data_IF_013968677975
#
_entry.id   IF_013968677975
#
_cell.length_a   1.000
_cell.length_b   1.000
_cell.length_c   1.000
_cell.angle_alpha   90.00
_cell.angle_beta   90.00
_cell.angle_gamma   90.00
#
_symmetry.space_group_name_H-M   'P 1'
#
loop_
_entity.id
_entity.type
_entity.pdbx_description
1 polymer ?
#
# COMPACT_ATOMS: atom_id res chain seq x y z
N UNK A 1 -26.67 -10.09 -9.25
CA UNK A 1 -26.90 -9.16 -8.11
C UNK A 1 -25.60 -9.06 -7.20
N UNK A 2 -24.97 -8.22 -6.68
CA UNK A 2 -23.55 -8.12 -6.01
C UNK A 2 -22.28 -7.39 -6.60
N UNK A 3 -22.75 -5.84 -6.45
CA UNK A 3 -21.32 -5.17 -6.85
C UNK A 3 -20.84 -4.82 -5.01
N UNK A 4 -20.13 -5.55 -4.56
CA UNK A 4 -19.79 -5.28 -3.51
C UNK A 4 -19.01 -4.30 -3.25
N UNK A 5 -19.63 -3.24 -2.76
CA UNK A 5 -18.98 -1.86 -2.70
C UNK A 5 -18.18 -1.78 -1.72
N UNK A 6 -16.68 -1.78 -1.90
CA UNK A 6 -15.84 -1.73 -1.23
C UNK A 6 -15.07 -0.44 -1.63
N UNK A 7 -16.10 0.66 -1.40
CA UNK A 7 -16.10 2.06 -1.97
C UNK A 7 -15.64 2.65 -0.73
N UNK A 8 -15.63 2.32 0.47
CA UNK A 8 -15.26 3.63 1.29
C UNK A 8 -13.46 3.40 2.13
N UNK A 9 -12.72 2.18 1.17
CA UNK A 9 -11.41 2.06 1.58
C UNK A 9 -10.86 2.71 0.63
N UNK A 10 -11.29 2.88 -0.91
CA UNK A 10 -10.15 3.57 -1.73
C UNK A 10 -10.32 4.99 -1.22
N UNK A 11 -11.21 5.40 -0.84
CA UNK A 11 -11.25 7.31 -1.02
C UNK A 11 -10.25 7.27 0.45
N UNK A 12 -10.28 6.42 1.15
CA UNK A 12 -8.89 6.78 2.35
C UNK A 12 -7.47 6.83 1.92
N UNK A 13 -7.30 5.35 1.20
CA UNK A 13 -5.93 5.10 1.00
C UNK A 13 -5.56 6.32 -0.66
N UNK A 14 -6.57 7.23 -1.40
CA UNK A 14 -6.19 8.39 -2.46
C UNK A 14 -6.04 9.46 -1.78
N UNK A 15 -6.61 9.81 -0.10
CA UNK A 15 -6.43 10.67 0.82
C UNK A 15 -5.10 10.48 1.17
N UNK A 16 -4.90 9.37 1.89
CA UNK A 16 -3.78 9.47 2.41
C UNK A 16 -2.36 9.34 1.85
N UNK A 17 -2.90 8.51 0.15
CA UNK A 17 -1.36 9.31 -0.97
C UNK A 17 -1.14 10.59 -1.34
N UNK A 18 -2.30 11.14 -1.45
CA UNK A 18 -2.21 12.70 -1.66
C UNK A 18 -1.72 13.51 -0.37
N UNK A 19 -1.73 13.61 0.44
CA UNK A 19 -1.57 13.86 1.90
C UNK A 19 -0.32 13.95 1.76
N UNK A 20 0.56 12.99 1.87
CA UNK A 20 1.79 12.50 2.08
C UNK A 20 2.70 13.18 0.64
N UNK A 21 1.95 13.17 -0.81
CA UNK A 21 2.54 13.96 -1.80
C UNK A 21 2.56 15.20 -1.19
N UNK A 22 1.59 16.22 -1.18
CA UNK A 22 1.31 18.02 -0.20
C UNK A 22 2.64 17.50 0.58
N UNK A 23 3.01 17.06 2.06
CA UNK A 23 3.35 17.30 2.83
C UNK A 23 5.38 17.27 2.35
N UNK A 24 5.33 16.34 1.21
CA UNK A 24 6.58 15.92 0.60
C UNK A 24 7.25 17.70 -0.56
N UNK A 25 5.78 18.24 -1.09
CA UNK A 25 6.11 19.82 -1.90
C UNK A 25 6.34 20.39 -1.10
N UNK A 26 5.71 20.39 0.19
CA UNK A 26 5.49 21.92 1.36
C UNK A 26 7.23 21.43 1.86
N UNK A 27 7.94 20.66 1.68
CA UNK A 27 9.29 20.41 1.83
C UNK A 27 9.36 20.17 3.86
N UNK A 28 8.36 19.77 4.40
CA UNK A 28 7.91 19.64 5.38
C UNK A 28 8.74 18.89 6.15
N UNK A 29 9.21 17.46 5.45
CA UNK A 29 10.06 16.18 5.74
C UNK A 29 10.60 16.40 4.23
N UNK A 30 12.06 16.12 4.90
CA UNK A 30 13.50 15.72 3.47
C UNK A 30 12.72 14.16 3.75
N UNK A 31 12.32 13.55 4.05
CA UNK A 31 12.29 11.63 3.91
C UNK A 31 12.39 11.06 2.74
N UNK A 32 12.98 10.02 2.83
CA UNK A 32 13.12 9.11 1.88
C UNK A 32 11.59 8.75 0.94
N UNK A 33 11.80 9.01 -0.22
CA UNK A 33 10.46 8.60 -1.28
C UNK A 33 9.56 7.46 -0.92
N UNK A 34 10.43 6.48 -0.76
CA UNK A 34 10.14 5.30 -0.22
C UNK A 34 9.19 5.21 1.08
N UNK A 35 8.97 5.76 1.72
CA UNK A 35 7.68 5.90 2.69
C UNK A 35 6.61 6.42 2.21
N UNK A 36 6.83 7.43 1.42
CA UNK A 36 5.58 8.15 0.90
C UNK A 36 4.54 6.87 0.31
N UNK A 37 5.72 5.76 -0.03
CA UNK A 37 4.54 4.53 -0.64
C UNK A 37 4.99 3.19 0.26
N UNK A 38 4.43 3.74 1.87
CA UNK A 38 3.84 3.09 2.34
C UNK A 38 2.79 1.99 2.25
N UNK A 39 1.70 2.50 1.94
CA UNK A 39 0.34 1.83 1.30
C UNK A 39 0.92 0.51 0.66
N UNK A 40 1.97 1.28 -0.32
CA UNK A 40 1.90 -0.29 -1.28
C UNK A 40 3.12 -0.99 -0.29
N UNK A 41 3.94 -0.48 0.43
CA UNK A 41 4.71 -1.66 1.22
C UNK A 41 3.49 -2.47 1.19
N UNK A 42 2.90 -2.36 2.35
CA UNK A 42 1.74 -3.35 3.07
C UNK A 42 1.63 -4.21 2.05
N UNK A 43 1.02 -3.75 1.06
CA UNK A 43 0.66 -4.89 -0.43
C UNK A 43 1.63 -5.77 -0.49
N UNK A 44 2.78 -5.28 -0.84
CA UNK A 44 3.86 -5.83 -1.52
C UNK A 44 4.75 -6.78 -0.10
N UNK A 45 4.55 -6.69 0.66
CA UNK A 45 4.58 -7.30 2.00
C UNK A 45 4.44 -8.45 2.44
N UNK A 46 2.60 -8.01 2.02
CA UNK A 46 1.27 -9.16 2.20
C UNK A 46 1.58 -10.15 1.01
N UNK A 47 1.71 -9.79 -0.45
CA UNK A 47 2.42 -10.38 -1.52
C UNK A 47 2.82 -11.72 -1.60
N UNK A 48 4.60 -10.67 -0.84
CA UNK A 48 5.68 -11.77 -0.81
C UNK A 48 5.46 -12.62 0.79
N UNK A 49 4.97 -12.41 1.40
CA UNK A 49 4.36 -13.80 2.35
C UNK A 49 3.78 -14.51 1.77
N UNK A 50 2.76 -14.27 0.99
CA UNK A 50 1.77 -15.23 0.68
C UNK A 50 2.51 -16.40 -1.00
N UNK A 51 3.42 -15.12 -1.22
CA UNK A 51 4.19 -16.02 -2.34
C UNK A 51 5.21 -17.25 -1.44
N UNK A 52 5.77 -16.71 -0.45
CA UNK A 52 7.39 -16.96 -0.06
C UNK A 52 6.00 -19.12 0.72
N UNK A 53 4.93 -18.26 0.96
CA UNK A 53 4.21 -19.58 1.75
C UNK A 53 3.66 -20.49 0.71
N UNK A 54 3.35 -19.97 -0.25
CA UNK A 54 2.92 -20.53 -1.44
C UNK A 54 4.06 -21.91 -1.84
N UNK A 55 4.89 -20.98 -2.22
CA UNK A 55 6.31 -21.54 -2.53
C UNK A 55 6.96 -22.67 -1.30
N UNK A 56 6.83 -22.47 -0.59
CA UNK A 56 7.50 -23.57 0.98
C UNK A 56 6.36 -24.53 0.30
N UNK A 57 4.85 -24.79 0.45
CA UNK A 57 4.13 -25.43 0.13
C UNK A 57 4.21 -26.19 -1.27
N UNK A 58 4.27 -25.84 -2.24
CA UNK A 58 4.81 -26.43 -3.49
C UNK A 58 6.21 -27.08 -3.54
N UNK A 59 7.13 -26.90 -3.14
CA UNK A 59 8.33 -27.38 -2.77
C UNK A 59 8.19 -28.69 -1.76
N UNK A 60 7.43 -28.49 -0.58
CA UNK A 60 7.38 -29.94 0.11
C UNK A 60 6.36 -30.65 -0.94
#
# INVERSE_FOLDING_TARGET
MGKSSMSCVKGFVVLLTLVFIVLKLTLVIDWAWVWILSPIWIYVLCCLVLFIIAFIITLM
#
